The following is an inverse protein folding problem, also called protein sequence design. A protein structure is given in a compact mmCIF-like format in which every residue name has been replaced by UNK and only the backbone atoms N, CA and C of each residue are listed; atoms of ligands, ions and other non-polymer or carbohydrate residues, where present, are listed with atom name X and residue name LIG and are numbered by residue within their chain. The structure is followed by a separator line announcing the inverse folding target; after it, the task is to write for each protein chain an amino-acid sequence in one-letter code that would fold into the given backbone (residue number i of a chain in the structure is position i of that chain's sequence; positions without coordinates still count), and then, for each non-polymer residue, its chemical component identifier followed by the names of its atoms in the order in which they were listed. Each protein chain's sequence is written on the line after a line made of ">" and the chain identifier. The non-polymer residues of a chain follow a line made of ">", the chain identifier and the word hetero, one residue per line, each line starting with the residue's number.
data_IF_207824225896
#
_entry.id   IF_207824225896
#
_cell.length_a   1.000
_cell.length_b   1.000
_cell.length_c   1.000
_cell.angle_alpha   90.00
_cell.angle_beta   90.00
_cell.angle_gamma   90.00
#
_symmetry.space_group_name_H-M   'P 1'
#
loop_
_entity.id
_entity.type
_entity.pdbx_description
1 polymer ?
#
# COMPACT_ATOMS: atom_id res chain seq x y z
N UNK A 1 -0.48 -5.33 11.56
CA UNK A 1 -0.67 -6.69 11.97
C UNK A 1 0.08 -7.65 10.47
N UNK A 2 0.37 -8.85 10.32
CA UNK A 2 1.34 -9.38 9.66
C UNK A 2 0.43 -10.03 9.36
N UNK A 3 0.15 -10.54 7.95
CA UNK A 3 -0.16 -11.74 7.41
C UNK A 3 0.03 -13.05 7.87
N UNK A 4 -0.72 -14.09 7.52
CA UNK A 4 -0.08 -15.93 8.01
C UNK A 4 0.99 -15.80 7.00
N UNK A 5 1.02 -15.33 5.67
CA UNK A 5 1.77 -15.90 4.74
C UNK A 5 1.75 -14.58 3.74
N UNK A 6 3.13 -14.41 3.45
CA UNK A 6 3.40 -13.60 2.28
C UNK A 6 2.59 -13.77 0.81
N UNK A 7 1.76 -12.24 0.71
CA UNK A 7 0.66 -11.82 -0.36
C UNK A 7 1.44 -11.19 -1.53
N UNK A 8 1.17 -11.60 -3.06
CA UNK A 8 1.21 -10.58 -4.09
C UNK A 8 0.65 -9.39 -3.78
N UNK A 9 1.30 -8.40 -4.44
CA UNK A 9 0.43 -7.17 -5.04
C UNK A 9 -0.90 -7.33 -5.57
N UNK A 10 -0.82 -8.28 -6.32
CA UNK A 10 -2.22 -8.60 -7.72
C UNK A 10 -2.74 -9.75 -6.79
N UNK A 11 -2.40 -10.23 -6.06
CA UNK A 11 -3.41 -11.19 -4.57
C UNK A 11 -3.92 -9.84 -4.17
N UNK A 12 -3.37 -8.94 -3.10
CA UNK A 12 -3.96 -7.94 -1.97
C UNK A 12 -4.64 -7.32 -3.20
N UNK A 13 -4.30 -6.45 -4.38
CA UNK A 13 -5.48 -5.92 -5.60
C UNK A 13 -6.66 -6.67 -5.98
N UNK A 14 -6.54 -7.73 -6.14
CA UNK A 14 -7.92 -8.59 -6.40
C UNK A 14 -8.60 -9.20 -5.57
N UNK A 15 -7.87 -9.15 -4.12
CA UNK A 15 -8.84 -9.04 -2.91
C UNK A 15 -10.19 -7.95 -2.74
N UNK A 16 -8.99 -6.64 -2.38
CA UNK A 16 -9.78 -5.19 -2.43
C UNK A 16 -10.63 -4.93 -3.60
N UNK A 17 -10.39 -5.60 -4.78
CA UNK A 17 -11.07 -4.90 -6.18
C UNK A 17 -10.47 -3.90 -6.42
N UNK A 18 -9.52 -3.39 -6.51
CA UNK A 18 -8.70 -2.18 -6.94
C UNK A 18 -7.43 -2.47 -7.97
N UNK A 19 -7.33 -1.06 -8.67
CA UNK A 19 -6.42 -1.29 -9.33
C UNK A 19 -5.02 -0.90 -8.63
N UNK A 20 -3.74 -1.47 -9.36
CA UNK A 20 -2.49 -0.90 -8.19
C UNK A 20 -1.66 -0.33 -9.47
N UNK A 21 -0.63 0.44 -8.82
CA UNK A 21 0.63 0.82 -9.67
C UNK A 21 2.16 -0.27 -8.81
N UNK A 22 2.41 -0.31 -9.82
CA UNK A 22 4.02 -1.49 -8.88
C UNK A 22 4.13 -3.00 -9.55
N UNK A 23 4.90 -3.03 -8.95
CA UNK A 23 5.18 -4.71 -9.57
C UNK A 23 4.64 -6.01 -9.34
N UNK A 24 3.57 -6.16 -9.86
CA UNK A 24 2.46 -7.24 -9.47
C UNK A 24 2.83 -8.56 -8.34
N UNK A 25 4.45 -8.79 -8.86
CA UNK A 25 5.29 -9.53 -7.61
C UNK A 25 5.49 -9.16 -6.08
N UNK A 26 5.32 -8.07 -5.57
CA UNK A 26 5.20 -7.25 -4.97
C UNK A 26 5.31 -7.72 -3.52
N UNK A 27 6.35 -8.45 -2.94
CA UNK A 27 5.43 -8.98 -1.80
C UNK A 27 5.12 -8.23 -0.48
N UNK A 28 4.05 -8.48 0.00
CA UNK A 28 3.32 -7.81 1.23
C UNK A 28 3.32 -8.95 2.26
N UNK A 29 3.50 -8.11 2.93
CA UNK A 29 3.62 -9.02 4.82
C UNK A 29 3.07 -8.75 5.37
N UNK A 30 1.85 -7.63 5.42
CA UNK A 30 0.83 -7.18 6.28
C UNK A 30 0.25 -5.80 6.15
N UNK A 31 0.02 -5.07 7.08
CA UNK A 31 -1.04 -3.95 6.98
C UNK A 31 -0.84 -3.46 8.35
N UNK A 32 -0.08 -2.12 8.59
CA UNK A 32 -0.56 -1.34 9.93
C UNK A 32 -0.45 0.21 9.62
N UNK A 33 -0.71 0.76 10.98
CA UNK A 33 -0.95 2.01 10.64
C UNK A 33 0.11 2.85 10.26
N UNK A 34 -0.01 3.81 10.12
CA UNK A 34 1.18 4.83 9.19
C UNK A 34 2.45 5.35 10.21
N UNK A 35 2.29 5.15 12.03
CA UNK A 35 3.14 5.38 13.05
C UNK A 35 4.25 4.55 13.36
N UNK A 36 3.14 2.84 12.62
CA UNK A 36 4.04 1.46 12.93
C UNK A 36 4.51 0.70 11.59
N UNK A 37 4.29 1.00 10.80
CA UNK A 37 4.41 0.58 9.29
C UNK A 37 5.64 0.01 9.64
N UNK A 38 6.28 -0.94 8.59
CA UNK A 38 7.61 -1.59 8.18
C UNK A 38 7.16 -2.08 6.81
N UNK A 39 9.01 -1.87 6.21
CA UNK A 39 9.10 -2.26 5.26
C UNK A 39 8.26 -4.01 4.62
N UNK A 40 7.44 -4.00 3.53
CA UNK A 40 6.35 -4.71 3.19
C UNK A 40 4.93 -4.84 3.98
N UNK A 41 4.78 -3.75 4.69
CA UNK A 41 3.49 -3.70 5.05
C UNK A 41 2.69 -2.68 4.25
N UNK A 42 1.38 -2.51 4.19
CA UNK A 42 0.23 -1.68 3.58
C UNK A 42 0.05 -0.67 4.26
N UNK A 43 0.03 0.39 3.91
CA UNK A 43 -0.26 1.90 4.56
C UNK A 43 -1.54 2.14 4.27
N UNK A 44 -2.66 3.01 4.60
CA UNK A 44 -4.38 3.24 4.50
C UNK A 44 -3.88 4.52 4.16
N UNK A 45 -4.18 5.39 3.87
CA UNK A 45 -4.59 6.92 3.17
C UNK A 45 -5.95 6.99 2.73
N UNK A 46 -6.43 7.77 3.54
CA UNK A 46 -8.42 8.39 2.68
C UNK A 46 -7.61 9.96 2.41
N UNK A 47 -7.33 10.80 3.32
CA UNK A 47 -7.67 12.24 3.41
C UNK A 47 -5.84 12.81 2.65
N UNK A 48 -6.05 13.88 1.94
CA UNK A 48 -4.76 14.72 1.00
C UNK A 48 -3.56 15.23 2.65
N UNK A 49 -4.34 15.32 3.64
CA UNK A 49 -3.19 15.97 4.94
C UNK A 49 -2.24 14.93 4.97
N UNK A 50 -2.77 13.83 4.85
CA UNK A 50 -1.64 12.67 5.35
C UNK A 50 -1.08 11.54 3.99
N UNK A 51 -1.40 12.07 2.78
CA UNK A 51 -0.96 11.53 1.96
C UNK A 51 0.83 11.23 1.65
N UNK A 52 1.24 12.72 1.80
CA UNK A 52 2.97 12.78 1.73
C UNK A 52 3.57 11.98 2.87
N UNK A 53 2.98 11.85 4.25
CA UNK A 53 3.25 10.99 5.18
C UNK A 53 3.09 9.29 4.77
N UNK A 54 2.15 9.25 4.24
CA UNK A 54 2.05 7.75 3.63
C UNK A 54 2.91 7.73 2.32
N UNK A 55 3.56 8.23 1.55
CA UNK A 55 4.05 8.18 0.59
C UNK A 55 5.39 8.10 0.75
N UNK A 56 5.90 8.83 1.81
CA UNK A 56 7.14 8.91 2.47
C UNK A 56 7.60 7.44 3.88
N UNK A 57 6.17 7.30 3.87
CA UNK A 57 6.54 6.25 5.07
C UNK A 57 7.12 4.74 5.27
N UNK A 58 7.76 4.07 6.12
CA UNK A 58 8.15 2.86 6.20
C UNK A 58 7.80 1.94 5.83
N UNK A 59 6.33 2.30 4.81
CA UNK A 59 5.32 0.98 4.36
C UNK A 59 5.59 1.25 2.62
N UNK A 60 5.87 0.00 2.11
CA UNK A 60 6.00 -0.33 1.15
C UNK A 60 4.87 -0.38 -0.01
N UNK A 61 3.45 -0.70 0.57
CA UNK A 61 2.57 -0.55 -0.57
C UNK A 61 1.85 0.28 0.42
N UNK A 62 0.65 1.13 -0.53
CA UNK A 62 0.11 2.01 -0.03
C UNK A 62 -1.40 2.58 -0.73
N UNK A 63 -2.35 1.78 -0.18
CA UNK A 63 -3.64 2.31 -0.25
C UNK A 63 -4.21 3.51 0.09
N UNK A 64 -4.43 4.12 -1.13
CA UNK A 64 -4.93 5.85 -1.29
C UNK A 64 -5.91 6.04 -2.39
N UNK A 65 -6.96 6.98 -1.92
CA UNK A 65 -8.12 7.00 -2.63
C UNK A 65 -7.81 8.05 -3.79
N UNK A 66 -6.46 8.22 -4.14
CA UNK A 66 -6.41 9.03 -5.65
C UNK A 66 -5.19 8.42 -6.09
N UNK A 67 -5.38 8.71 -7.44
CA UNK A 67 -4.10 8.30 -8.68
C UNK A 67 -3.15 9.78 -8.38
N UNK A 68 -2.00 9.04 -7.98
CA UNK A 68 -0.91 10.02 -7.48
C UNK A 68 0.47 9.11 -7.91
N UNK A 69 1.25 9.91 -8.51
CA UNK A 69 2.87 9.47 -9.01
C UNK A 69 3.09 8.19 -7.76
N UNK A 70 3.43 6.91 -8.01
CA UNK A 70 4.07 6.02 -7.32
C UNK A 70 5.61 6.10 -7.21
N UNK A 71 6.20 6.37 -5.95
CA UNK A 71 7.50 6.35 -5.23
C UNK A 71 8.20 5.37 -6.14
N UNK A 72 9.52 5.64 -5.85
CA UNK A 72 10.43 4.41 -6.39
C UNK A 72 10.57 3.73 -5.09
N UNK A 73 10.23 2.11 -4.97
CA UNK A 73 10.70 1.19 -4.33
C UNK A 73 9.02 0.87 -3.42
N UNK A 74 8.45 1.81 -3.99
CA UNK A 74 6.85 1.44 -3.43
C UNK A 74 6.13 0.95 -4.16
N UNK A 75 4.83 0.27 -4.14
CA UNK A 75 3.49 0.18 -4.72
C UNK A 75 2.41 0.78 -4.34
N UNK A 76 1.36 1.55 -5.13
CA UNK A 76 0.09 1.86 -4.89
C UNK A 76 -0.84 0.74 -4.76
N UNK A 77 -2.08 1.01 -4.04
CA UNK A 77 -3.54 0.58 -4.34
C UNK A 77 -4.50 1.47 -4.66
N UNK A 78 -5.31 1.89 -5.71
CA UNK A 78 -5.41 2.91 -5.88
C UNK A 78 -7.11 2.31 -5.37
N UNK A 79 -7.66 2.92 -4.66
CA UNK A 79 -9.11 2.50 -3.74
C UNK A 79 -10.39 4.34 -3.96
N UNK A 80 -11.53 3.89 -4.88
CA UNK A 80 -11.94 5.45 -4.72
C UNK A 80 -13.32 4.81 -3.57
N UNK A 81 -13.48 4.15 -2.45
CA UNK A 81 -13.83 4.15 -1.47
C UNK A 81 -13.12 4.11 -0.14
#
# INVERSE_FOLDING_TARGET
>A
MKFQRIHTLEEIAAIIGCPFVGDKLFEVHGFNEIHVVTPGDIVFVDHPKYYDKALQSAATVILINKEVECPEGKALLISDD
#
